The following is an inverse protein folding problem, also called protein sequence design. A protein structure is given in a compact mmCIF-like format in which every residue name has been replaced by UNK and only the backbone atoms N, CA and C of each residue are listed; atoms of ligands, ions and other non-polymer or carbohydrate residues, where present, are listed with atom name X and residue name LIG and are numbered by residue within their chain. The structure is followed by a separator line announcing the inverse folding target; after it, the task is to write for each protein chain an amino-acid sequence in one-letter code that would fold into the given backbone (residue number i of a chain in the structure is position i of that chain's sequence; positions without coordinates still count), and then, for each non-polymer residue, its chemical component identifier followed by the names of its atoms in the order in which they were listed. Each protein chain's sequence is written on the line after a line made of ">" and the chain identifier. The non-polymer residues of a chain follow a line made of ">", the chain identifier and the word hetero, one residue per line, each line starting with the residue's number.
data_IF_521199733812
#
_entry.id   IF_521199733812
#
_cell.length_a   1.000
_cell.length_b   1.000
_cell.length_c   1.000
_cell.angle_alpha   90.00
_cell.angle_beta   90.00
_cell.angle_gamma   90.00
#
_symmetry.space_group_name_H-M   'P 1'
#
loop_
_entity.id
_entity.type
_entity.pdbx_description
1 polymer ?
#
# COMPACT_ATOMS: atom_id res chain seq x y z
N UNK A 1 7.89 36.60 -23.18
CA UNK A 1 8.65 37.20 -22.65
C UNK A 1 8.59 37.42 -21.20
N UNK A 2 8.74 36.71 -20.27
CA UNK A 2 10.51 36.32 -19.75
C UNK A 2 9.72 35.04 -18.68
N UNK A 3 10.54 34.20 -19.50
CA UNK A 3 10.76 32.87 -18.42
C UNK A 3 11.45 33.15 -17.86
N UNK A 4 11.73 33.60 -16.34
CA UNK A 4 12.13 33.64 -15.48
C UNK A 4 12.73 32.35 -14.56
N UNK A 5 13.71 31.63 -15.14
CA UNK A 5 14.37 30.53 -14.79
C UNK A 5 14.48 30.06 -13.02
N UNK A 6 13.39 29.79 -12.99
CA UNK A 6 13.93 29.21 -11.31
C UNK A 6 14.73 28.41 -11.02
N UNK A 7 16.09 29.05 -10.23
CA UNK A 7 17.34 28.24 -10.22
C UNK A 7 16.84 27.17 -9.39
N UNK A 8 17.18 25.93 -10.43
CA UNK A 8 16.64 24.72 -10.14
C UNK A 8 17.94 24.75 -9.27
N UNK A 9 17.63 24.37 -7.89
CA UNK A 9 18.90 23.75 -6.80
C UNK A 9 19.65 22.26 -7.20
N UNK A 10 21.04 22.25 -6.92
CA UNK A 10 21.60 21.56 -7.70
C UNK A 10 21.20 19.80 -6.43
N UNK A 11 20.59 19.28 -7.40
CA UNK A 11 19.83 17.51 -6.47
C UNK A 11 21.10 17.10 -5.58
N UNK A 12 22.23 17.13 -5.56
CA UNK A 12 23.28 16.95 -5.00
C UNK A 12 23.54 17.99 -3.61
N UNK A 13 23.06 18.77 -3.51
CA UNK A 13 23.70 19.79 -2.59
C UNK A 13 22.39 19.46 -1.68
N UNK A 14 21.13 19.15 -1.65
CA UNK A 14 19.87 19.12 -1.04
C UNK A 14 19.91 17.96 -0.23
N UNK A 15 20.74 17.03 -0.81
CA UNK A 15 20.84 15.24 -0.27
C UNK A 15 21.06 15.42 1.60
N UNK A 16 19.75 15.10 2.25
CA UNK A 16 20.10 15.30 3.59
C UNK A 16 21.51 13.75 4.11
N UNK A 17 21.95 14.56 4.99
CA UNK A 17 23.26 13.56 5.80
C UNK A 17 22.70 12.37 6.88
N UNK A 18 23.47 11.45 7.32
CA UNK A 18 23.38 10.81 8.64
C UNK A 18 23.17 11.89 9.34
N UNK A 19 23.56 12.75 9.80
CA UNK A 19 23.30 13.75 10.74
C UNK A 19 21.87 14.46 10.76
N UNK A 20 21.66 14.56 9.60
CA UNK A 20 20.22 14.98 9.87
C UNK A 20 19.15 14.14 10.06
N UNK A 21 19.28 12.67 9.75
CA UNK A 21 18.42 11.62 10.37
C UNK A 21 18.73 11.60 11.76
N UNK A 22 19.67 11.86 12.09
CA UNK A 22 20.04 11.59 13.88
C UNK A 22 19.47 12.73 13.99
N UNK A 23 18.98 13.99 14.03
CA UNK A 23 18.55 15.31 14.11
C UNK A 23 16.88 14.71 14.21
N UNK A 24 16.99 13.93 13.04
CA UNK A 24 15.07 13.93 13.54
C UNK A 24 14.59 12.66 14.24
N UNK A 25 15.62 12.26 14.40
CA UNK A 25 15.37 10.77 15.49
C UNK A 25 15.14 12.03 17.18
N UNK A 26 16.16 12.28 17.04
CA UNK A 26 15.74 12.99 18.65
C UNK A 26 14.56 14.21 18.03
N UNK A 27 14.32 14.60 17.31
CA UNK A 27 12.64 15.60 17.23
C UNK A 27 12.00 14.33 17.40
N UNK A 28 12.06 13.66 16.93
CA UNK A 28 10.81 12.07 16.88
C UNK A 28 10.95 11.44 18.19
N UNK A 29 11.56 11.77 19.32
CA UNK A 29 11.70 11.13 20.38
C UNK A 29 10.45 11.32 21.17
N UNK A 30 9.48 10.27 21.52
CA UNK A 30 8.01 10.57 22.68
C UNK A 30 7.19 10.35 21.15
N UNK A 31 7.44 11.29 19.94
CA UNK A 31 5.92 11.41 19.45
C UNK A 31 6.13 10.58 18.35
N UNK A 32 6.79 10.12 17.33
CA UNK A 32 6.96 8.81 16.68
C UNK A 32 7.02 7.57 17.69
N UNK A 33 6.42 6.13 17.22
CA UNK A 33 6.64 5.02 17.85
C UNK A 33 7.84 4.49 17.33
N UNK A 34 8.58 4.16 18.08
CA UNK A 34 9.76 3.01 17.37
C UNK A 34 8.87 2.17 17.43
N UNK A 35 8.95 1.52 16.04
CA UNK A 35 8.14 0.15 15.62
C UNK A 35 8.57 -1.11 15.69
N UNK A 36 7.90 -1.88 16.43
CA UNK A 36 8.08 -3.20 16.66
C UNK A 36 8.43 -3.99 14.95
N UNK A 37 9.59 -4.22 15.47
CA UNK A 37 10.25 -5.41 14.65
C UNK A 37 9.71 -6.88 14.58
N UNK A 38 8.64 -7.70 14.19
CA UNK A 38 8.47 -9.00 14.14
C UNK A 38 9.40 -10.04 13.35
N UNK A 39 9.76 -11.36 14.13
CA UNK A 39 10.54 -12.26 13.23
C UNK A 39 8.68 -13.58 12.97
N UNK A 40 9.11 -13.85 12.03
CA UNK A 40 8.42 -14.70 10.82
C UNK A 40 8.70 -15.91 10.71
N UNK A 41 7.94 -17.27 11.52
CA UNK A 41 8.20 -18.63 11.32
C UNK A 41 7.39 -19.22 9.79
N UNK A 42 6.45 -18.66 9.69
CA UNK A 42 5.52 -18.76 8.36
C UNK A 42 6.14 -18.28 7.25
N UNK A 43 6.65 -17.30 7.21
CA UNK A 43 6.97 -16.43 5.73
C UNK A 43 8.42 -16.67 5.73
N UNK A 44 9.01 -17.09 6.66
CA UNK A 44 10.61 -17.75 7.03
C UNK A 44 11.11 -19.17 6.36
N UNK A 45 9.51 -19.88 6.69
CA UNK A 45 9.42 -21.52 5.66
C UNK A 45 9.05 -21.45 4.52
N UNK A 46 7.85 -20.27 4.28
CA UNK A 46 7.38 -20.12 2.77
C UNK A 46 8.58 -19.66 1.64
N UNK A 47 9.69 -18.75 2.06
CA UNK A 47 10.57 -18.17 1.05
C UNK A 47 12.46 -18.68 1.79
N UNK A 48 12.42 -19.73 2.34
CA UNK A 48 13.56 -20.48 2.56
C UNK A 48 14.30 -19.89 3.57
N UNK A 49 14.04 -18.82 4.06
CA UNK A 49 15.13 -17.99 4.91
C UNK A 49 14.84 -16.79 5.95
N UNK A 50 15.21 -16.37 6.93
CA UNK A 50 14.75 -15.53 7.94
C UNK A 50 13.89 -14.30 7.52
N UNK A 51 12.80 -14.38 7.72
CA UNK A 51 12.02 -13.06 7.72
C UNK A 51 11.58 -12.25 8.95
N UNK A 52 12.04 -11.13 8.82
CA UNK A 52 11.04 -9.73 9.58
C UNK A 52 11.05 -8.65 9.47
N UNK A 53 9.47 -8.32 9.55
CA UNK A 53 8.54 -7.37 9.53
C UNK A 53 8.57 -6.60 10.17
N UNK A 54 9.12 -4.99 10.24
CA UNK A 54 9.60 -3.85 10.10
C UNK A 54 7.85 -2.79 10.12
N UNK A 55 7.07 -2.64 11.23
CA UNK A 55 5.36 -2.94 11.20
C UNK A 55 5.40 -1.34 11.40
N UNK A 56 5.62 -0.83 10.25
CA UNK A 56 5.26 0.79 10.30
C UNK A 56 3.79 0.99 9.70
N UNK A 57 3.12 -0.01 9.78
CA UNK A 57 1.00 0.15 9.31
C UNK A 57 1.06 0.06 11.17
N UNK A 58 1.52 0.40 12.13
CA UNK A 58 1.58 0.45 13.96
C UNK A 58 1.65 1.90 14.04
N UNK A 59 2.43 2.70 13.33
CA UNK A 59 2.83 3.78 13.60
C UNK A 59 1.06 4.50 13.75
N UNK A 60 1.27 5.80 14.41
CA UNK A 60 0.35 6.70 14.57
C UNK A 60 -0.66 7.18 13.61
N UNK A 61 -1.26 7.52 13.11
CA UNK A 61 -2.36 7.85 11.69
C UNK A 61 -1.90 6.25 10.78
N UNK A 62 -1.34 5.45 11.49
CA UNK A 62 -1.57 4.26 10.70
C UNK A 62 -0.21 4.00 8.88
N UNK A 63 0.78 5.11 9.05
CA UNK A 63 1.71 4.70 8.31
C UNK A 63 3.08 5.56 8.47
N UNK A 64 4.10 5.38 7.81
CA UNK A 64 5.48 6.17 8.33
C UNK A 64 5.54 7.42 7.89
N UNK A 65 4.34 7.72 7.90
CA UNK A 65 4.42 9.51 6.52
C UNK A 65 4.59 10.27 8.06
N UNK A 66 4.23 10.16 9.15
CA UNK A 66 4.73 11.16 10.23
C UNK A 66 5.71 11.52 10.64
N UNK A 67 6.81 10.43 10.47
CA UNK A 67 8.29 10.87 10.70
C UNK A 67 8.33 11.83 10.13
N UNK A 68 8.31 12.19 8.79
CA UNK A 68 9.14 13.06 8.06
C UNK A 68 8.10 14.21 8.06
N UNK A 69 6.55 14.09 8.04
CA UNK A 69 5.68 15.35 8.27
C UNK A 69 6.03 15.75 9.36
N UNK A 70 5.87 15.24 10.60
CA UNK A 70 6.79 15.90 12.46
C UNK A 70 7.97 16.49 11.65
N UNK A 71 8.60 16.02 11.35
CA UNK A 71 10.53 16.69 11.40
C UNK A 71 10.27 17.78 10.56
N UNK A 72 10.03 17.84 9.47
CA UNK A 72 9.18 19.08 8.80
C UNK A 72 9.03 20.34 9.40
N UNK A 73 8.03 19.64 10.19
CA UNK A 73 6.34 20.90 11.22
C UNK A 73 7.57 21.49 12.20
N UNK A 74 8.53 20.45 12.71
CA UNK A 74 9.34 20.81 14.24
C UNK A 74 10.57 21.60 13.59
N UNK A 75 10.78 21.83 12.28
CA UNK A 75 12.15 22.86 12.00
C UNK A 75 11.38 23.54 11.66
N UNK A 76 10.58 24.57 11.29
CA UNK A 76 9.84 25.62 11.17
C UNK A 76 10.31 26.78 11.85
N UNK A 77 10.53 27.46 11.63
CA UNK A 77 10.50 29.00 12.66
C UNK A 77 9.63 29.35 13.02
N UNK A 78 9.30 30.13 14.17
CA UNK A 78 8.32 30.69 14.75
C UNK A 78 7.16 31.24 13.75
N UNK A 79 7.81 31.74 12.62
CA UNK A 79 6.71 32.57 11.45
C UNK A 79 6.64 31.97 10.49
N UNK A 80 7.02 31.07 10.23
CA UNK A 80 6.24 29.51 9.11
C UNK A 80 5.38 28.84 10.19
N UNK A 81 5.57 28.50 11.70
CA UNK A 81 4.59 27.82 12.19
C UNK A 81 3.26 29.01 12.40
N UNK A 82 3.37 30.26 12.41
CA UNK A 82 2.21 31.26 12.97
C UNK A 82 1.36 31.22 10.90
N UNK A 83 1.87 31.18 10.23
CA UNK A 83 1.46 31.32 8.57
C UNK A 83 0.56 29.65 8.32
N UNK A 84 1.49 28.98 9.23
CA UNK A 84 0.66 27.27 9.11
C UNK A 84 1.43 26.91 7.79
N UNK A 85 0.60 25.31 8.19
CA UNK A 85 1.54 24.36 6.94
C UNK A 85 0.27 23.93 5.81
N UNK A 86 0.65 23.54 4.74
CA UNK A 86 -0.10 22.92 3.70
C UNK A 86 0.38 22.10 2.81
N UNK A 87 -0.53 21.21 2.50
CA UNK A 87 0.07 19.86 1.57
C UNK A 87 -1.06 19.47 0.89
N UNK A 88 -1.13 18.85 -0.46
CA UNK A 88 -2.00 18.02 -1.10
C UNK A 88 -1.67 16.82 -1.21
N UNK A 89 -2.98 15.76 -0.58
CA UNK A 89 -3.01 14.41 -0.77
C UNK A 89 -4.61 14.02 0.24
N UNK A 90 -4.64 13.42 -0.86
CA UNK A 90 -5.98 12.57 -0.48
C UNK A 90 -5.60 11.08 0.63
N UNK A 91 -4.70 11.31 1.33
CA UNK A 91 -3.75 9.86 1.56
C UNK A 91 -3.38 10.01 2.95
N UNK A 92 -2.33 8.87 3.25
CA UNK A 92 -1.45 8.82 4.51
C UNK A 92 -0.82 10.43 4.21
N UNK A 93 -0.33 10.71 3.51
CA UNK A 93 0.44 12.17 3.86
C UNK A 93 -0.64 13.26 4.63
N UNK A 94 -1.35 13.24 4.20
CA UNK A 94 -2.42 14.46 4.68
C UNK A 94 -2.81 14.52 5.80
N UNK A 95 -3.22 13.16 6.14
CA UNK A 95 -3.46 12.44 7.82
C UNK A 95 -2.13 12.46 8.42
N UNK A 96 -0.75 12.30 8.09
CA UNK A 96 0.04 12.81 8.62
C UNK A 96 0.71 13.87 9.02
N UNK A 97 0.34 14.88 7.97
CA UNK A 97 0.44 16.32 7.77
C UNK A 97 -0.77 17.14 9.41
N UNK A 98 -1.81 16.68 9.11
CA UNK A 98 -2.94 17.35 9.65
C UNK A 98 -2.37 17.06 10.82
N UNK A 99 -2.35 15.43 10.99
CA UNK A 99 -2.09 15.24 12.65
C UNK A 99 -0.42 15.93 13.15
N UNK A 100 0.47 15.82 11.89
CA UNK A 100 1.78 16.66 12.72
C UNK A 100 1.75 17.93 13.58
N UNK A 101 0.96 18.68 12.70
CA UNK A 101 0.70 20.29 12.79
C UNK A 101 0.04 20.62 14.41
N UNK A 102 -1.16 19.80 14.52
CA UNK A 102 -2.09 19.64 16.00
C UNK A 102 -0.80 19.31 16.40
N UNK A 103 -0.05 18.15 16.98
CA UNK A 103 0.58 18.13 17.84
C UNK A 103 1.70 18.80 17.87
N UNK A 104 2.56 19.59 17.00
CA UNK A 104 3.29 20.94 16.73
C UNK A 104 2.50 22.26 17.49
N UNK A 105 1.30 22.26 17.59
CA UNK A 105 0.47 23.90 17.46
C UNK A 105 0.31 24.91 16.33
N UNK A 106 0.46 24.04 14.97
CA UNK A 106 0.39 24.81 13.97
C UNK A 106 -0.99 24.32 13.53
N UNK A 107 -1.67 25.30 12.34
CA UNK A 107 -2.91 24.92 11.50
C UNK A 107 -2.03 24.15 10.29
N UNK A 108 -2.79 23.05 9.65
CA UNK A 108 -2.92 22.81 8.46
C UNK A 108 -4.03 22.58 7.72
N UNK A 109 -4.02 23.12 6.23
CA UNK A 109 -4.66 22.99 5.67
C UNK A 109 -4.16 21.96 4.44
N UNK A 110 -5.23 20.95 4.04
CA UNK A 110 -5.20 20.32 3.04
C UNK A 110 -5.53 19.77 1.76
N UNK A 111 -5.37 20.03 0.47
CA UNK A 111 -6.00 19.90 -0.45
C UNK A 111 -6.55 18.85 -0.85
N UNK A 112 -7.66 18.51 -1.19
CA UNK A 112 -7.53 16.73 -1.44
C UNK A 112 -8.77 17.04 -2.66
N UNK A 113 -8.82 16.03 -3.70
CA UNK A 113 -9.71 16.22 -5.14
C UNK A 113 -11.34 16.11 -4.30
N UNK A 114 -12.02 16.02 -5.01
CA UNK A 114 -13.74 16.38 -4.58
C UNK A 114 -13.94 14.62 -4.64
N UNK A 115 -13.41 13.92 -5.28
CA UNK A 115 -14.10 12.56 -4.74
C UNK A 115 -12.87 11.68 -4.59
N UNK A 116 -12.39 12.58 -3.39
CA UNK A 116 -11.65 11.72 -2.45
C UNK A 116 -12.75 10.92 -1.35
N UNK A 117 -11.81 9.54 -1.22
CA UNK A 117 -12.72 8.72 -0.27
C UNK A 117 -12.98 9.68 0.72
N UNK A 118 -14.40 9.58 1.12
CA UNK A 118 -14.93 10.98 2.25
C UNK A 118 -13.97 9.98 3.89
N UNK A 119 -13.80 8.42 4.00
CA UNK A 119 -12.92 7.91 5.29
C UNK A 119 -11.58 8.42 5.19
N UNK A 120 -11.10 9.18 3.96
CA UNK A 120 -9.57 9.85 4.47
C UNK A 120 -9.73 10.96 4.19
N UNK A 121 -11.04 11.69 3.91
CA UNK A 121 -11.39 12.82 4.21
C UNK A 121 -11.90 13.43 5.96
N UNK A 122 -12.62 12.52 6.42
CA UNK A 122 -12.73 12.75 7.68
C UNK A 122 -12.00 12.42 8.86
N UNK A 123 -11.33 10.94 8.68
CA UNK A 123 -9.80 11.08 8.81
C UNK A 123 -9.02 12.25 9.48
N UNK A 124 -8.81 12.92 8.18
CA UNK A 124 -7.38 14.00 8.54
C UNK A 124 -8.64 15.35 8.60
N UNK A 125 -9.56 15.88 9.33
CA UNK A 125 -10.32 16.33 9.45
C UNK A 125 -9.95 15.85 11.38
N UNK A 126 -10.47 14.78 11.74
CA UNK A 126 -10.16 14.41 12.94
C UNK A 126 -9.01 14.61 13.73
N UNK A 127 -7.87 14.53 12.61
CA UNK A 127 -6.47 14.65 13.19
C UNK A 127 -6.09 16.21 13.55
N UNK A 128 -7.26 17.33 12.94
CA UNK A 128 -7.13 18.65 13.16
C UNK A 128 -7.32 19.22 11.92
N UNK A 129 -6.74 18.54 10.46
CA UNK A 129 -6.67 19.49 9.48
C UNK A 129 -8.04 20.16 8.84
N UNK A 130 -7.94 21.03 8.28
CA UNK A 130 -8.93 21.60 7.32
C UNK A 130 -9.11 20.83 6.28
N UNK A 131 -9.68 20.09 5.83
CA UNK A 131 -9.72 20.13 4.48
C UNK A 131 -10.46 20.72 3.56
N UNK A 132 -9.64 21.32 2.40
CA UNK A 132 -10.11 22.21 1.60
C UNK A 132 -10.57 21.38 -0.15
N UNK A 133 -11.17 21.03 -0.12
CA UNK A 133 -11.71 20.31 -1.81
C UNK A 133 -11.44 21.43 -2.70
N UNK A 134 -10.60 20.18 -3.53
CA UNK A 134 -10.04 20.82 -4.87
C UNK A 134 -10.82 20.54 -6.33
N UNK A 135 -11.54 21.05 -7.28
CA UNK A 135 -11.87 20.73 -7.95
C UNK A 135 -11.25 20.32 -9.19
N UNK A 136 -11.21 19.14 -9.55
CA UNK A 136 -10.45 18.24 -10.70
C UNK A 136 -10.19 17.21 -9.45
N UNK A 137 -8.72 16.62 -10.62
CA UNK A 137 -7.89 16.00 -9.60
C UNK A 137 -6.89 16.16 -8.85
N UNK A 138 -5.63 15.31 -9.03
CA UNK A 138 -4.67 15.84 -7.66
C UNK A 138 -4.09 16.38 -8.33
N UNK A 139 -3.70 16.96 -9.76
CA UNK A 139 -2.91 17.76 -9.99
C UNK A 139 -3.47 19.31 -9.43
N UNK A 140 -4.79 19.43 -9.52
CA UNK A 140 -5.20 20.29 -9.37
C UNK A 140 -5.46 20.74 -7.87
N UNK A 141 -4.99 19.96 -7.01
CA UNK A 141 -4.66 19.91 -5.34
C UNK A 141 -3.69 20.77 -5.44
N UNK A 142 -2.83 19.71 -6.16
CA UNK A 142 -1.42 20.37 -5.52
C UNK A 142 -0.98 21.91 -6.27
N UNK A 143 -1.70 22.59 -7.74
CA UNK A 143 -1.91 23.76 -7.76
C UNK A 143 -2.52 24.84 -6.66
N UNK A 144 -3.78 24.08 -6.20
CA UNK A 144 -4.28 24.74 -5.19
C UNK A 144 -3.17 25.03 -3.87
N UNK A 145 -2.55 24.33 -3.62
CA UNK A 145 -1.86 23.90 -2.62
C UNK A 145 -0.51 24.80 -2.62
N UNK A 146 -0.14 25.44 -3.72
CA UNK A 146 0.79 25.94 -4.53
C UNK A 146 0.04 27.39 -4.62
N UNK A 147 -0.80 28.11 -5.00
CA UNK A 147 -1.57 29.31 -4.50
C UNK A 147 -1.94 29.42 -3.58
N UNK A 148 -2.34 28.36 -2.37
CA UNK A 148 -2.09 28.75 -0.63
C UNK A 148 -1.13 29.14 -0.02
N UNK A 149 0.37 28.87 -0.91
CA UNK A 149 1.46 29.20 -0.26
C UNK A 149 1.90 30.49 -0.43
N UNK A 150 1.39 31.06 -2.14
CA UNK A 150 1.58 32.06 -2.12
C UNK A 150 0.77 32.79 -1.49
N UNK A 151 -0.12 32.81 -1.23
CA UNK A 151 -1.35 34.03 -0.52
C UNK A 151 -1.06 34.29 1.09
N UNK A 152 -0.78 32.84 1.45
CA UNK A 152 -0.96 33.25 2.93
C UNK A 152 0.67 33.01 3.80
N UNK A 153 1.72 32.80 2.62
CA UNK A 153 2.89 32.23 3.31
C UNK A 153 3.10 31.13 4.25
N UNK A 154 2.00 29.95 4.00
CA UNK A 154 2.15 28.59 4.64
C UNK A 154 3.11 27.69 3.91
N UNK A 155 3.81 26.99 4.83
CA UNK A 155 4.86 26.11 4.15
C UNK A 155 4.24 25.04 3.71
N UNK A 156 4.44 24.27 2.33
CA UNK A 156 4.32 23.72 1.82
C UNK A 156 5.00 22.22 2.44
N UNK A 157 4.48 21.45 3.00
CA UNK A 157 4.97 19.78 3.30
C UNK A 157 5.28 19.05 2.28
N UNK A 158 5.71 18.53 1.97
CA UNK A 158 5.99 17.93 0.15
C UNK A 158 5.71 16.25 0.90
N UNK A 159 5.58 15.78 -0.05
CA UNK A 159 4.99 14.06 0.47
C UNK A 159 6.60 13.69 0.34
N UNK A 160 6.92 14.00 -0.59
CA UNK A 160 8.68 12.93 -0.43
C UNK A 160 9.73 13.85 -0.63
N UNK A 161 9.83 14.47 -1.99
CA UNK A 161 10.80 15.48 -2.37
C UNK A 161 10.85 16.98 -1.05
N UNK A 162 11.51 16.60 0.00
CA UNK A 162 12.47 17.62 0.31
C UNK A 162 12.78 16.88 1.75
N UNK A 163 14.21 17.41 1.69
CA UNK A 163 15.56 16.89 2.09
C UNK A 163 14.99 16.74 4.36
N UNK A 164 14.16 17.30 4.55
CA UNK A 164 13.48 17.30 6.17
C UNK A 164 12.55 16.38 6.30
N UNK A 165 11.63 15.94 4.83
CA UNK A 165 10.82 14.57 5.40
C UNK A 165 11.50 13.63 4.85
N UNK A 166 12.49 13.30 3.95
CA UNK A 166 13.50 11.94 4.00
C UNK A 166 14.63 12.01 5.01
N UNK A 167 15.19 12.56 5.79
CA UNK A 167 15.05 13.00 6.72
C UNK A 167 14.81 12.18 8.01
N UNK A 168 13.56 12.60 8.36
CA UNK A 168 12.60 12.18 9.15
C UNK A 168 12.12 10.46 8.89
N UNK A 169 12.02 9.76 7.44
CA UNK A 169 11.43 9.02 7.16
C UNK A 169 12.66 8.17 7.29
N UNK A 170 14.38 8.21 7.25
CA UNK A 170 15.63 7.89 7.30
C UNK A 170 15.66 7.22 9.08
N UNK A 171 15.01 7.77 9.86
CA UNK A 171 14.81 7.50 11.50
C UNK A 171 14.70 5.46 11.49
N UNK A 172 13.45 5.05 10.52
CA UNK A 172 13.33 3.64 9.89
C UNK A 172 14.76 2.92 9.93
N UNK A 173 15.90 3.53 9.40
CA UNK A 173 16.80 2.82 8.41
C UNK A 173 17.39 2.75 10.21
N UNK A 174 17.57 4.04 11.02
CA UNK A 174 18.97 3.80 12.14
C UNK A 174 17.73 2.43 13.18
N UNK A 175 16.05 2.36 13.14
CA UNK A 175 15.75 1.76 13.81
C UNK A 175 15.83 -0.25 13.41
N UNK A 176 16.05 -0.20 11.88
CA UNK A 176 16.60 -1.14 11.19
C UNK A 176 18.09 -1.74 11.51
N UNK A 177 18.83 -0.79 11.88
CA UNK A 177 20.44 -1.18 11.97
C UNK A 177 20.51 -1.57 13.56
N UNK A 178 19.58 -1.38 14.40
CA UNK A 178 19.26 -1.51 15.70
C UNK A 178 19.09 -2.95 16.06
N UNK A 179 17.43 -3.07 15.18
CA UNK A 179 16.41 -4.00 15.44
C UNK A 179 16.79 -5.46 14.94
N UNK A 180 17.44 -4.97 14.28
CA UNK A 180 17.54 -6.30 12.68
C UNK A 180 18.73 -6.41 11.94
N UNK A 181 20.14 -6.57 13.38
CA UNK A 181 21.67 -6.83 12.99
C UNK A 181 21.66 -7.96 12.20
N UNK A 182 21.25 -9.03 11.99
CA UNK A 182 21.02 -10.22 11.45
C UNK A 182 20.79 -9.66 9.86
N UNK A 183 19.16 -8.82 9.49
CA UNK A 183 18.85 -8.93 8.15
C UNK A 183 20.18 -8.59 7.26
N UNK A 184 20.50 -8.96 6.25
CA UNK A 184 21.53 -9.15 5.29
C UNK A 184 20.61 -8.60 4.31
N UNK A 185 19.32 -8.52 3.75
CA UNK A 185 18.91 -7.84 2.44
C UNK A 185 17.38 -6.86 3.52
N UNK A 186 17.48 -5.69 3.11
CA UNK A 186 16.38 -4.72 3.10
C UNK A 186 15.02 -4.48 1.82
N UNK A 187 13.41 -4.82 2.13
CA UNK A 187 12.77 -4.75 0.96
C UNK A 187 12.12 -3.57 1.49
N UNK A 188 12.12 -2.29 0.86
CA UNK A 188 11.84 -0.99 0.80
C UNK A 188 10.27 -0.63 -0.57
N UNK A 189 9.02 -0.49 0.37
CA UNK A 189 8.17 0.35 -1.30
C UNK A 189 9.07 1.80 -1.58
N UNK A 190 8.76 1.62 -2.77
CA UNK A 190 9.06 2.81 -3.41
C UNK A 190 8.15 3.26 -4.21
N UNK A 191 7.31 4.46 -3.75
CA UNK A 191 6.88 5.62 -4.49
C UNK A 191 7.22 6.69 -4.73
N UNK A 192 7.19 7.83 -4.34
CA UNK A 192 7.92 9.14 -4.87
C UNK A 192 9.25 9.10 -4.50
N UNK A 193 9.84 8.13 -3.71
CA UNK A 193 10.87 7.67 -3.07
C UNK A 193 11.69 7.85 -2.13
N UNK A 194 10.88 9.17 -0.99
CA UNK A 194 11.01 10.06 -0.08
C UNK A 194 11.66 8.78 1.38
N UNK A 195 10.44 7.55 1.15
CA UNK A 195 11.06 6.60 2.49
C UNK A 195 11.96 5.73 2.14
N UNK A 196 12.10 5.30 0.83
CA UNK A 196 13.20 4.50 0.43
C UNK A 196 14.62 5.32 0.36
N UNK A 197 14.88 6.66 -0.03
CA UNK A 197 15.88 7.66 0.26
C UNK A 197 16.54 7.92 1.15
N UNK A 198 15.45 7.81 2.57
CA UNK A 198 15.99 7.90 3.92
C UNK A 198 16.39 7.12 4.98
N UNK A 199 15.65 5.82 4.15
CA UNK A 199 15.80 4.17 4.67
C UNK A 199 17.40 4.10 4.20
N UNK A 200 17.63 4.22 2.98
CA UNK A 200 18.71 3.57 2.11
C UNK A 200 20.02 4.50 2.70
N UNK A 201 20.06 6.06 2.80
CA UNK A 201 20.52 6.65 3.60
C UNK A 201 21.58 6.15 4.49
N UNK A 202 20.64 6.00 5.57
CA UNK A 202 20.72 5.51 6.85
C UNK A 202 21.53 3.95 6.96
N UNK A 203 21.17 3.31 5.91
CA UNK A 203 21.37 1.69 6.06
C UNK A 203 23.19 1.69 5.31
N UNK A 204 23.32 2.74 4.55
CA UNK A 204 24.76 2.82 3.15
C UNK A 204 25.70 3.56 4.40
N UNK A 205 25.28 3.86 5.36
CA UNK A 205 26.07 4.65 6.53
C UNK A 205 26.39 3.73 7.75
N UNK A 206 25.80 2.92 7.64
CA UNK A 206 25.94 2.23 9.61
C UNK A 206 25.94 0.91 8.79
N UNK A 207 25.38 0.37 7.89
CA UNK A 207 25.56 -0.96 7.29
C UNK A 207 26.30 -1.37 5.76
N UNK A 208 27.17 -0.67 5.32
CA UNK A 208 27.46 -0.34 3.95
C UNK A 208 27.34 -1.78 2.70
N UNK A 209 27.64 -2.73 3.55
CA UNK A 209 27.21 -4.20 3.15
C UNK A 209 25.68 -4.99 3.16
N UNK A 210 24.92 -4.11 3.83
CA UNK A 210 23.02 -5.01 3.66
C UNK A 210 23.32 -4.37 2.20
N UNK A 211 22.51 -5.48 1.55
CA UNK A 211 21.48 -5.29 0.10
C UNK A 211 20.31 -4.60 0.45
N UNK A 212 20.25 -3.71 -0.40
CA UNK A 212 18.40 -2.73 -0.01
C UNK A 212 17.91 -2.53 -1.68
N UNK A 213 16.86 -2.99 -1.54
CA UNK A 213 15.93 -3.75 -2.81
C UNK A 213 14.82 -2.40 -2.67
N UNK A 214 14.47 -1.85 -3.27
CA UNK A 214 13.23 -0.88 -4.16
C UNK A 214 11.94 -2.09 -4.57
N UNK A 215 10.84 -1.92 -3.85
CA UNK A 215 9.57 -2.41 -4.53
C UNK A 215 9.07 -1.48 -5.12
N UNK A 216 8.20 -2.13 -5.94
CA UNK A 216 7.61 -0.86 -7.51
C UNK A 216 6.11 -1.69 -7.59
N UNK A 217 5.09 -1.28 -7.95
CA UNK A 217 3.81 -1.83 -9.28
C UNK A 217 3.99 -0.90 -10.34
N UNK A 218 3.15 -1.71 -10.50
CA UNK A 218 2.94 -0.80 -12.58
C UNK A 218 2.01 0.53 -11.74
N UNK A 219 2.57 1.83 -12.80
CA UNK A 219 1.70 2.99 -12.33
C UNK A 219 0.43 2.37 -13.06
N UNK A 220 -0.98 3.36 -12.43
CA UNK A 220 -2.20 3.18 -12.88
C UNK A 220 -2.49 2.80 -11.89
N UNK A 221 -4.33 2.17 -11.73
CA UNK A 221 -5.20 1.64 -11.29
C UNK A 221 -4.71 0.78 -10.57
N UNK A 222 -4.38 0.52 -8.95
CA UNK A 222 -3.37 -0.19 -8.34
C UNK A 222 -3.94 -0.52 -7.08
N UNK A 223 -3.86 -1.72 -6.50
CA UNK A 223 -4.23 -1.30 -4.63
C UNK A 223 -3.37 -1.24 -4.38
N UNK A 224 -2.02 -0.61 -4.29
CA UNK A 224 -1.19 -0.14 -4.08
C UNK A 224 -0.61 1.52 -4.66
N UNK A 225 -1.87 1.95 -4.15
CA UNK A 225 -2.55 3.64 -4.42
C UNK A 225 -1.29 4.46 -3.48
N UNK A 226 -0.58 4.61 -2.84
CA UNK A 226 0.33 4.58 -1.58
C UNK A 226 2.06 4.57 -2.48
N UNK A 227 2.08 3.93 -3.28
CA UNK A 227 3.05 4.03 -4.50
C UNK A 227 3.00 4.25 -5.63
N UNK A 228 1.25 4.24 -6.41
CA UNK A 228 0.99 4.52 -7.67
C UNK A 228 1.74 6.00 -8.20
N UNK A 229 2.86 6.24 -8.06
CA UNK A 229 3.41 7.85 -8.61
C UNK A 229 3.43 7.51 -10.21
N UNK A 230 3.29 8.59 -10.84
CA UNK A 230 3.63 8.21 -12.43
C UNK A 230 5.65 8.65 -12.50
N UNK A 231 6.05 9.84 -11.37
CA UNK A 231 7.96 9.57 -11.67
C UNK A 231 7.85 9.57 -9.93
N UNK A 232 9.00 9.34 -9.99
CA UNK A 232 10.00 9.47 -8.97
C UNK A 232 10.12 11.40 -8.57
N UNK A 233 10.78 11.89 -7.44
CA UNK A 233 10.90 13.00 -7.35
C UNK A 233 12.49 12.63 -8.24
N UNK A 234 12.85 13.89 -8.15
CA UNK A 234 14.44 14.31 -8.80
C UNK A 234 15.27 14.37 -7.32
N UNK A 235 15.30 14.73 -6.63
CA UNK A 235 16.07 14.45 -5.03
C UNK A 235 16.09 13.16 -4.89
N UNK A 236 14.86 12.63 -4.59
CA UNK A 236 14.50 11.51 -4.29
C UNK A 236 15.21 10.16 -5.22
N UNK A 237 15.19 10.43 -6.46
CA UNK A 237 15.91 9.86 -7.44
C UNK A 237 17.44 9.71 -7.62
N UNK A 238 17.69 11.11 -7.68
CA UNK A 238 19.04 11.42 -7.27
C UNK A 238 19.92 10.28 -6.25
N UNK A 239 19.41 10.18 -5.20
CA UNK A 239 19.92 9.62 -3.77
C UNK A 239 19.70 7.84 -4.35
N UNK A 240 18.81 7.54 -4.57
CA UNK A 240 18.23 6.04 -4.76
C UNK A 240 19.00 5.64 -5.92
N UNK A 241 19.62 6.25 -6.84
CA UNK A 241 20.08 5.64 -7.96
C UNK A 241 21.85 5.27 -7.39
N UNK A 242 22.03 6.20 -6.26
CA UNK A 242 23.04 5.42 -5.64
C UNK A 242 23.41 4.89 -4.50
N UNK A 243 22.04 4.09 -4.08
CA UNK A 243 21.90 3.72 -2.91
C UNK A 243 21.34 2.33 -2.66
N UNK A 244 20.26 2.34 -3.91
CA UNK A 244 19.76 0.69 -4.14
C UNK A 244 20.41 -0.26 -4.81
N UNK A 245 20.26 -1.16 -4.44
CA UNK A 245 21.25 -2.44 -4.97
C UNK A 245 19.95 -2.75 -6.47
N UNK A 246 18.60 -2.74 -6.25
CA UNK A 246 18.07 -3.14 -7.10
C UNK A 246 16.55 -2.95 -6.77
N UNK A 247 15.64 -3.04 -8.12
CA UNK A 247 14.54 -2.45 -7.90
C UNK A 247 13.71 -3.80 -8.78
N UNK A 248 12.42 -4.26 -7.95
CA UNK A 248 11.90 -5.18 -8.40
C UNK A 248 10.11 -4.70 -8.30
N UNK A 249 9.46 -5.28 -9.38
CA UNK A 249 8.05 -5.11 -9.54
C UNK A 249 6.99 -5.97 -9.56
N UNK A 250 6.37 -5.36 -8.59
CA UNK A 250 5.27 -6.48 -8.24
C UNK A 250 3.33 -6.18 -8.81
N UNK A 251 2.49 -6.96 -9.08
CA UNK A 251 1.41 -7.43 -9.35
C UNK A 251 0.47 -7.13 -8.24
N UNK A 252 -0.71 -6.70 -8.56
CA UNK A 252 -1.59 -6.35 -8.38
C UNK A 252 -2.30 -7.61 -7.03
N UNK A 253 -2.04 -8.42 -7.94
CA UNK A 253 -2.03 -10.30 -7.74
C UNK A 253 -1.41 -10.66 -6.22
N UNK A 254 -0.26 -10.50 -7.12
CA UNK A 254 0.97 -10.71 -5.83
C UNK A 254 1.05 -10.19 -4.39
N UNK A 255 0.33 -9.06 -4.44
CA UNK A 255 -0.13 -8.24 -3.36
C UNK A 255 -0.83 -8.29 -2.58
N UNK A 256 -2.34 -8.45 -3.07
CA UNK A 256 -3.33 -9.29 -2.86
C UNK A 256 -3.31 -10.62 -1.90
N UNK A 257 -2.24 -11.63 -2.73
CA UNK A 257 -1.94 -12.62 -1.88
C UNK A 257 -0.74 -12.36 -0.88
N UNK A 258 -0.52 -11.61 -0.87
CA UNK A 258 0.77 -10.97 0.43
C UNK A 258 -0.56 -10.91 1.57
N UNK A 259 -1.28 -9.75 1.24
CA UNK A 259 -2.19 -9.24 1.82
C UNK A 259 -2.96 -10.07 2.74
N UNK A 260 -3.29 -11.03 2.20
CA UNK A 260 -4.40 -12.10 2.80
C UNK A 260 -3.44 -13.09 3.66
N UNK A 261 -2.56 -13.50 3.39
CA UNK A 261 -1.50 -13.95 4.16
C UNK A 261 -1.13 -13.08 5.17
N UNK A 262 -0.56 -11.89 5.44
CA UNK A 262 -0.38 -11.15 6.40
C UNK A 262 -1.11 -10.58 7.45
N UNK A 263 -2.61 -10.88 6.54
CA UNK A 263 -3.68 -10.91 7.61
C UNK A 263 -3.92 -11.61 8.37
N UNK A 264 -3.76 -12.91 7.59
CA UNK A 264 -3.87 -14.50 8.52
C UNK A 264 -2.82 -15.42 9.41
N UNK A 265 -1.51 -14.90 8.76
CA UNK A 265 -0.89 -15.45 9.16
C UNK A 265 0.31 -14.68 10.22
N UNK A 266 0.26 -13.18 10.38
CA UNK A 266 0.75 -11.89 11.31
C UNK A 266 -0.17 -11.05 12.17
N UNK A 267 -1.91 -11.20 11.72
CA UNK A 267 -2.82 -10.22 12.24
C UNK A 267 -2.33 -8.97 12.32
N UNK A 268 -1.71 -8.70 11.66
CA UNK A 268 -1.27 -7.15 10.70
C UNK A 268 -2.26 -6.81 9.69
N UNK A 269 -3.21 -5.84 9.85
CA UNK A 269 -3.99 -5.09 8.58
C UNK A 269 -2.65 -4.63 8.21
N UNK A 270 -2.13 -4.54 7.01
CA UNK A 270 -1.64 -4.04 5.97
C UNK A 270 -2.10 -3.06 4.46
N UNK A 271 -1.85 -2.24 3.90
CA UNK A 271 -2.32 -2.10 3.04
C UNK A 271 -1.50 -1.88 2.04
N UNK A 272 -2.16 -1.77 0.65
CA UNK A 272 -1.87 -2.78 -0.49
C UNK A 272 0.11 -2.32 -0.63
N UNK A 273 0.42 -0.65 -0.40
CA UNK A 273 1.85 -0.08 -0.42
C UNK A 273 2.58 -1.24 0.36
N UNK A 274 1.77 -1.06 1.66
CA UNK A 274 2.77 -2.03 2.63
C UNK A 274 2.70 -3.19 2.91
N UNK A 275 2.41 -3.81 1.96
CA UNK A 275 2.38 -5.24 1.59
C UNK A 275 3.65 -5.78 0.48
N UNK A 276 3.91 -4.62 -0.41
CA UNK A 276 4.73 -4.89 -1.40
C UNK A 276 5.83 -5.67 -1.40
N UNK A 277 6.72 -5.35 -0.47
CA UNK A 277 7.97 -5.88 -0.17
C UNK A 277 7.70 -7.45 0.74
N UNK A 278 6.76 -7.69 0.72
CA UNK A 278 6.13 -9.16 1.42
C UNK A 278 5.50 -9.98 0.16
N UNK A 279 5.21 -9.22 -1.08
CA UNK A 279 4.78 -10.01 -2.36
C UNK A 279 5.99 -9.81 -3.10
N UNK A 280 6.70 -9.57 -3.10
CA UNK A 280 8.12 -9.23 -4.12
C UNK A 280 9.15 -10.87 -3.59
N UNK A 281 8.92 -10.75 -2.13
CA UNK A 281 9.47 -12.22 -1.36
C UNK A 281 8.82 -13.01 -1.74
N UNK A 282 7.60 -13.17 -1.72
CA UNK A 282 6.95 -14.50 -2.03
C UNK A 282 6.95 -14.62 -3.18
N UNK A 283 6.76 -13.95 -4.13
CA UNK A 283 6.94 -14.12 -5.51
C UNK A 283 8.48 -14.51 -5.94
N UNK A 284 9.44 -14.79 -5.11
CA UNK A 284 10.58 -14.84 -4.82
C UNK A 284 11.01 -14.08 -6.08
N UNK A 285 10.84 -12.98 -5.88
CA UNK A 285 11.45 -11.69 -7.11
C UNK A 285 12.28 -10.92 -5.87
N UNK A 286 12.27 -11.25 -4.79
CA UNK A 286 13.52 -10.51 -3.71
C UNK A 286 14.94 -10.87 -3.58
N UNK A 287 15.32 -11.91 -4.71
CA UNK A 287 16.60 -12.59 -4.74
C UNK A 287 17.14 -13.02 -3.02
N UNK A 288 18.32 -13.57 -3.31
CA UNK A 288 19.16 -14.07 -2.33
C UNK A 288 18.31 -15.30 -1.19
N UNK A 289 19.36 -15.64 -0.78
CA UNK A 289 18.53 -16.53 0.49
C UNK A 289 19.22 -16.52 1.83
N UNK A 290 19.58 -15.14 1.98
CA UNK A 290 20.15 -14.57 3.49
C UNK A 290 18.63 -13.67 3.72
N UNK A 291 18.49 -13.74 5.57
CA UNK A 291 17.91 -13.26 6.14
C UNK A 291 17.55 -11.88 5.37
N UNK A 292 15.98 -11.32 5.50
CA UNK A 292 15.51 -10.43 4.86
C UNK A 292 14.74 -9.18 5.91
N UNK A 293 14.71 -8.37 6.16
CA UNK A 293 13.46 -7.21 6.75
C UNK A 293 12.92 -6.78 5.79
N UNK A 294 11.35 -6.43 5.50
CA UNK A 294 10.89 -6.12 5.16
C UNK A 294 9.64 -4.58 6.11
N UNK A 295 9.66 -3.63 5.44
CA UNK A 295 9.10 -2.75 6.14
C UNK A 295 7.74 -2.57 5.08
N UNK A 296 6.62 -2.83 6.46
CA UNK A 296 5.47 -2.70 5.93
C UNK A 296 5.07 -1.47 6.02
N UNK A 297 4.58 -0.35 5.19
CA UNK A 297 4.75 0.80 5.25
C UNK A 297 3.62 1.79 6.50
N UNK A 298 2.61 0.83 5.47
CA UNK A 298 1.07 1.57 5.97
C UNK A 298 -0.09 0.65 6.09
N UNK A 299 -1.09 1.10 7.09
CA UNK A 299 -1.72 0.38 7.66
C UNK A 299 -3.21 0.41 6.83
N UNK A 300 -3.34 2.10 6.02
CA UNK A 300 -4.53 2.69 5.71
C UNK A 300 -5.18 2.66 4.87
N UNK A 301 -6.16 0.81 4.62
CA UNK A 301 -7.01 0.41 3.57
C UNK A 301 -8.39 0.61 4.34
N UNK A 302 -9.37 0.68 3.31
CA UNK A 302 -10.61 1.26 3.83
C UNK A 302 -11.65 -0.23 3.46
N UNK A 303 -12.85 -0.20 4.30
CA UNK A 303 -13.16 -1.16 4.78
C UNK A 303 -13.77 -2.04 3.09
N UNK A 304 -14.13 -0.91 2.16
CA UNK A 304 -14.36 -1.49 0.71
C UNK A 304 -13.26 -2.33 0.11
N UNK A 305 -12.45 -1.25 -0.12
CA UNK A 305 -11.19 -2.24 -0.96
C UNK A 305 -10.18 -3.39 -0.23
N UNK A 306 -10.28 -2.92 1.40
CA UNK A 306 -10.09 -4.63 2.50
C UNK A 306 -11.11 -5.91 1.25
N UNK A 307 -12.36 -5.78 1.66
CA UNK A 307 -13.58 -6.84 0.86
C UNK A 307 -12.96 -7.45 -0.24
N UNK A 308 -12.78 -6.12 -1.52
CA UNK A 308 -12.66 -6.97 -2.32
C UNK A 308 -10.87 -7.09 -2.64
N UNK A 309 -10.23 -6.88 -2.18
CA UNK A 309 -8.93 -7.79 -1.71
C UNK A 309 -9.11 -9.32 -1.35
N UNK A 310 -9.69 -9.05 -0.30
CA UNK A 310 -9.75 -10.56 0.25
C UNK A 310 -10.76 -11.45 -0.20
N UNK A 311 -11.89 -11.18 -0.95
CA UNK A 311 -11.99 -11.89 -2.15
C UNK A 311 -11.30 -12.23 -2.56
N UNK A 312 -10.85 -11.12 -3.89
CA UNK A 312 -9.56 -11.77 -4.51
C UNK A 312 -8.54 -12.79 -4.03
N UNK A 313 -8.26 -12.59 -3.22
CA UNK A 313 -7.31 -13.91 -2.50
C UNK A 313 -7.47 -14.92 -2.07
N UNK A 314 -9.14 -14.63 -1.77
CA UNK A 314 -9.62 -15.69 -1.58
C UNK A 314 -9.62 -16.74 -2.51
N UNK A 315 -9.89 -16.33 -3.92
CA UNK A 315 -10.70 -17.06 -5.09
C UNK A 315 -9.35 -17.42 -5.34
N UNK A 316 -8.20 -16.58 -5.56
CA UNK A 316 -6.77 -16.92 -5.94
C UNK A 316 -6.09 -17.97 -4.90
N UNK A 317 -6.09 -18.48 -3.90
CA UNK A 317 -6.06 -19.40 -2.78
C UNK A 317 -7.51 -20.54 -2.91
N UNK A 318 -8.26 -21.28 -3.81
CA UNK A 318 -9.06 -21.68 -4.25
C UNK A 318 -9.85 -22.16 -3.11
N UNK A 319 -9.98 -20.93 -1.94
CA UNK A 319 -11.09 -20.49 -1.21
C UNK A 319 -12.55 -20.44 -1.42
N UNK A 320 -12.37 -19.64 -2.37
CA UNK A 320 -13.52 -19.70 -3.20
C UNK A 320 -13.59 -19.76 -4.80
N UNK A 321 -14.74 -20.30 -4.94
CA UNK A 321 -15.03 -20.85 -6.54
C UNK A 321 -15.78 -19.92 -6.52
N UNK A 322 -15.74 -19.14 -8.15
CA UNK A 322 -16.57 -18.38 -8.84
C UNK A 322 -16.33 -19.38 -9.93
N UNK A 323 -18.09 -19.60 -10.51
CA UNK A 323 -18.41 -20.69 -11.39
C UNK A 323 -20.23 -19.54 -12.18
N UNK A 324 -19.55 -19.71 -13.45
CA UNK A 324 -21.10 -19.31 -14.00
C UNK A 324 -21.30 -20.90 -15.35
N UNK A 325 -22.56 -21.13 -15.00
CA UNK A 325 -23.04 -22.27 -15.57
C UNK A 325 -24.60 -21.69 -16.40
N UNK A 326 -24.88 -22.01 -17.52
CA UNK A 326 -26.14 -22.46 -18.36
C UNK A 326 -27.08 -23.46 -17.59
N UNK A 327 -28.54 -23.18 -17.29
CA UNK A 327 -29.39 -23.97 -16.57
C UNK A 327 -30.14 -23.81 -17.70
N UNK A 328 -31.50 -25.12 -18.16
CA UNK A 328 -32.74 -24.86 -18.99
C UNK A 328 -33.33 -23.66 -17.91
N UNK A 329 -34.20 -22.94 -18.66
CA UNK A 329 -35.64 -21.99 -18.08
C UNK A 329 -36.52 -23.23 -17.45
N UNK A 330 -36.60 -24.43 -16.68
CA UNK A 330 -37.87 -25.14 -15.97
C UNK A 330 -37.43 -25.14 -14.42
N UNK A 331 -39.08 -24.88 -14.02
CA UNK A 331 -38.76 -25.18 -12.32
C UNK A 331 -37.77 -26.54 -11.82
N UNK A 332 -36.99 -26.15 -11.03
CA UNK A 332 -36.27 -27.07 -9.97
C UNK A 332 -35.16 -27.12 -10.75
N UNK A 333 -34.64 -26.37 -11.92
CA UNK A 333 -33.17 -26.55 -12.18
C UNK A 333 -31.98 -25.76 -11.57
N UNK A 334 -32.62 -24.74 -10.98
CA UNK A 334 -31.50 -24.10 -9.90
C UNK A 334 -31.83 -25.01 -8.87
N UNK A 335 -32.42 -25.28 -8.10
CA UNK A 335 -32.18 -26.11 -7.12
C UNK A 335 -31.11 -27.46 -7.49
N UNK A 336 -31.70 -28.20 -8.20
CA UNK A 336 -30.63 -29.94 -8.86
C UNK A 336 -29.23 -28.59 -9.08
N UNK A 337 -28.83 -27.95 -9.67
CA UNK A 337 -27.14 -27.58 -9.30
C UNK A 337 -27.06 -27.05 -8.07
N UNK A 338 -28.15 -26.35 -6.94
CA UNK A 338 -27.25 -26.03 -5.56
C UNK A 338 -27.39 -27.32 -5.10
N UNK A 339 -28.10 -28.57 -5.14
CA UNK A 339 -28.09 -30.07 -4.60
C UNK A 339 -26.54 -31.03 -5.23
N UNK A 340 -26.30 -30.50 -5.93
CA UNK A 340 -24.66 -31.26 -6.48
C UNK A 340 -24.37 -29.99 -5.54
N UNK A 341 -23.82 -29.09 -5.48
CA UNK A 341 -23.04 -28.16 -5.09
C UNK A 341 -23.15 -28.89 -3.34
N UNK A 342 -24.27 -29.05 -2.78
CA UNK A 342 -24.47 -29.49 -1.65
C UNK A 342 -24.24 -30.78 -1.17
N UNK A 343 -23.99 -31.49 -2.39
CA UNK A 343 -23.88 -33.26 -1.82
C UNK A 343 -21.85 -33.17 -2.00
N UNK A 344 -21.23 -31.85 -2.82
CA UNK A 344 -20.11 -32.43 -2.66
C UNK A 344 -19.22 -31.36 -1.25
N UNK A 345 -20.47 -30.45 -0.79
CA UNK A 345 -20.18 -30.30 1.27
C UNK A 345 -19.07 -28.50 0.30
N UNK A 346 -20.18 -28.49 -0.68
CA UNK A 346 -19.40 -26.50 -1.16
C UNK A 346 -20.35 -26.03 -0.35
N UNK A 347 -20.25 -24.53 0.26
CA UNK A 347 -21.10 -23.85 0.93
C UNK A 347 -21.61 -22.61 -0.14
N UNK A 348 -22.56 -22.46 -0.14
CA UNK A 348 -22.87 -20.98 -1.24
C UNK A 348 -22.89 -19.94 -0.54
N UNK A 349 -21.53 -18.85 -1.54
CA UNK A 349 -21.56 -17.45 -0.86
C UNK A 349 -22.36 -16.21 -1.09
N UNK A 350 -22.85 -16.82 -2.82
CA UNK A 350 -23.69 -15.89 -3.77
C UNK A 350 -24.23 -16.65 -5.01
N UNK A 351 -25.26 -16.11 -5.24
CA UNK A 351 -26.08 -16.52 -6.34
C UNK A 351 -26.89 -15.47 -6.97
N UNK A 352 -26.03 -15.49 -8.79
CA UNK A 352 -26.66 -14.56 -9.35
C UNK A 352 -27.60 -15.01 -10.69
N UNK A 353 -28.52 -14.33 -11.03
CA UNK A 353 -29.36 -14.72 -11.86
C UNK A 353 -29.58 -14.11 -13.20
N UNK A 354 -29.40 -14.30 -14.44
CA UNK A 354 -29.63 -13.49 -15.32
C UNK A 354 -29.75 -13.93 -16.14
N UNK A 355 -31.21 -13.51 -16.07
CA UNK A 355 -32.73 -13.69 -17.65
C UNK A 355 -32.63 -12.56 -18.70
N UNK A 356 -32.16 -10.87 -18.08
CA UNK A 356 -31.75 -10.12 -19.38
C UNK A 356 -30.92 -10.33 -19.47
N UNK A 357 -30.75 -9.52 -21.02
CA UNK A 357 -29.74 -9.15 -21.91
C UNK A 357 -28.68 -10.18 -22.17
N UNK A 358 -28.12 -11.01 -21.23
CA UNK A 358 -27.05 -12.10 -21.39
C UNK A 358 -27.38 -13.52 -22.37
N UNK A 359 -28.73 -13.50 -22.90
CA UNK A 359 -28.94 -14.86 -23.73
C UNK A 359 -28.54 -15.07 -24.60
N UNK A 360 -27.66 -16.13 -24.88
CA UNK A 360 -26.93 -17.36 -25.96
C UNK A 360 -28.10 -17.76 -26.88
N UNK A 361 -29.19 -18.33 -25.93
CA UNK A 361 -30.50 -18.93 -26.10
C UNK A 361 -32.07 -18.22 -25.53
N UNK A 362 -32.89 -18.55 -26.16
CA UNK A 362 -34.17 -17.93 -25.10
C UNK A 362 -34.76 -19.24 -24.50
N UNK A 363 -33.90 -20.19 -24.14
CA UNK A 363 -34.65 -21.30 -23.51
C UNK A 363 -33.96 -21.68 -21.87
N UNK A 364 -32.66 -20.77 -22.06
CA UNK A 364 -31.35 -20.97 -21.09
C UNK A 364 -31.16 -19.67 -20.15
N UNK A 365 -31.19 -20.04 -18.80
CA UNK A 365 -30.63 -19.26 -17.76
C UNK A 365 -29.10 -19.01 -17.74
N UNK A 366 -28.37 -17.89 -17.43
CA UNK A 366 -26.89 -17.63 -17.00
C UNK A 366 -27.55 -17.80 -15.32
N UNK A 367 -26.58 -18.36 -14.87
CA UNK A 367 -26.10 -18.44 -12.98
C UNK A 367 -25.09 -18.43 -12.74
N UNK A 368 -24.62 -17.08 -12.22
CA UNK A 368 -23.31 -17.20 -11.37
C UNK A 368 -23.36 -17.73 -10.00
N UNK A 369 -22.15 -18.47 -9.37
CA UNK A 369 -22.33 -19.41 -8.23
C UNK A 369 -21.08 -18.98 -7.68
N UNK A 370 -20.82 -18.41 -6.66
CA UNK A 370 -19.56 -18.38 -5.54
C UNK A 370 -19.88 -19.15 -4.44
N UNK A 371 -19.10 -20.22 -4.32
CA UNK A 371 -18.85 -20.90 -3.33
C UNK A 371 -17.90 -21.21 -2.54
N UNK A 372 -17.77 -21.69 -1.17
CA UNK A 372 -16.91 -21.50 -0.68
C UNK A 372 -16.39 -23.13 -0.12
N UNK A 373 -15.23 -23.47 -0.61
CA UNK A 373 -14.20 -24.61 -1.12
C UNK A 373 -12.78 -24.27 -0.26
N UNK A 374 -12.64 -25.58 -0.18
CA UNK A 374 -11.36 -26.19 0.88
C UNK A 374 -10.08 -25.64 0.20
N UNK A 375 -10.29 -26.41 -1.04
CA UNK A 375 -8.94 -26.58 -1.71
C UNK A 375 -9.05 -26.60 -3.01
N UNK A 376 -7.84 -26.53 -4.10
CA UNK A 376 -8.67 -26.71 -5.47
C UNK A 376 -8.90 -28.25 -5.68
N UNK A 377 -8.41 -28.78 -4.63
CA UNK A 377 -8.96 -30.72 -5.52
C UNK A 377 -10.74 -30.52 -4.78
N UNK A 378 -11.17 -29.64 -3.88
CA UNK A 378 -12.36 -29.06 -3.31
C UNK A 378 -13.39 -28.60 -4.98
N UNK A 379 -12.54 -27.69 -5.43
CA UNK A 379 -12.85 -27.32 -6.83
C UNK A 379 -13.01 -27.84 -7.84
N UNK A 380 -12.17 -28.86 -7.78
CA UNK A 380 -12.36 -29.95 -9.01
C UNK A 380 -13.68 -31.04 -9.02
N UNK A 381 -13.89 -31.48 -7.56
CA UNK A 381 -14.93 -32.05 -7.41
C UNK A 381 -16.13 -31.51 -7.62
N UNK A 382 -16.25 -30.38 -7.35
CA UNK A 382 -17.38 -29.67 -7.46
C UNK A 382 -18.27 -29.00 -9.00
N UNK A 383 -16.42 -28.93 -9.87
CA UNK A 383 -16.87 -28.68 -10.94
C UNK A 383 -16.83 -29.86 -12.22
N UNK A 384 -16.32 -31.37 -11.94
CA UNK A 384 -16.32 -32.17 -12.47
C UNK A 384 -18.23 -32.95 -11.90
N UNK A 385 -18.65 -32.63 -11.19
CA UNK A 385 -20.23 -33.02 -10.27
C UNK A 385 -20.98 -32.07 -11.33
N UNK A 386 -21.19 -31.00 -11.46
CA UNK A 386 -21.71 -30.52 -12.59
C UNK A 386 -21.71 -30.35 -13.84
N UNK A 387 -20.78 -30.87 -14.45
CA UNK A 387 -20.11 -31.11 -15.88
C UNK A 387 -20.84 -32.59 -16.05
N UNK A 388 -20.32 -33.67 -14.91
CA UNK A 388 -20.84 -35.63 -15.14
C UNK A 388 -22.90 -35.04 -15.29
N UNK A 389 -23.49 -34.36 -14.35
CA UNK A 389 -25.08 -33.81 -14.74
C UNK A 389 -25.39 -33.06 -16.00
N UNK A 390 -24.36 -32.85 -16.92
CA UNK A 390 -24.36 -32.24 -18.16
C UNK A 390 -24.56 -30.78 -18.22
N UNK A 391 -24.23 -30.12 -17.25
CA UNK A 391 -24.13 -28.44 -17.10
C UNK A 391 -22.73 -28.31 -17.55
N UNK A 392 -23.11 -27.13 -18.09
CA UNK A 392 -22.02 -26.05 -19.16
C UNK A 392 -21.26 -25.60 -17.94
N UNK A 393 -20.12 -25.73 -17.20
CA UNK A 393 -19.56 -24.88 -16.36
C UNK A 393 -18.28 -24.19 -17.00
N UNK A 394 -18.18 -23.01 -16.78
CA UNK A 394 -17.48 -22.13 -16.96
C UNK A 394 -16.43 -21.42 -15.18
N UNK A 395 -15.40 -21.73 -14.88
CA UNK A 395 -14.35 -21.59 -13.57
C UNK A 395 -14.54 -19.85 -14.30
N UNK A 396 -14.70 -18.92 -13.23
CA UNK A 396 -14.45 -17.57 -13.35
C UNK A 396 -13.27 -17.06 -12.57
N UNK A 397 -12.00 -17.16 -13.46
CA UNK A 397 -10.68 -16.48 -12.77
C UNK A 397 -9.74 -17.89 -12.85
N UNK A 398 -8.38 -17.46 -12.36
CA UNK A 398 -7.61 -18.36 -12.73
C UNK A 398 -7.83 -19.62 -11.33
N UNK A 399 -7.38 -20.94 -11.68
CA UNK A 399 -7.02 -21.80 -10.59
C UNK A 399 -5.66 -21.32 -9.55
N UNK A 400 -5.83 -22.01 -8.59
CA UNK A 400 -4.65 -21.62 -7.48
C UNK A 400 -3.34 -22.00 -8.33
N UNK A 401 -2.11 -21.45 -8.20
CA UNK A 401 -0.91 -21.39 -8.57
C UNK A 401 -0.35 -21.57 -7.19
N UNK A 402 0.10 -23.62 -7.48
CA UNK A 402 0.79 -24.08 -6.83
C UNK A 402 2.05 -23.55 -6.09
#
# INVERSE_FOLDING_TARGET
>A
MEERKRVRSDPVNDTPTIADIEAARERLAGVARETPLYSTETFSRLSGRTVLLKAENLQRTGSFKIRGAYNTIATLSAEERNAGVVAASAGNHGQAVAWAAREAGTSATIFMPEDAPMAKVEATRAYGGVVEPASGGFEEAVAAAHEHVERTGATLVHAFEDARVIAGQGTIGLELVEQAPEAATVLIPVGGGGLASGISIALRERRPGQRIVGVICRPGLTIADGIAVKSRGDLAGAILDRTLDDIVEVSDEEISDALVLCLERKKLLVEGAGAVGLAALLAGRAGGEDPVAIVLSGGNVDATTLISVMRLGLTRSSRYLAIRTLIPDRPGELRNVLDLVAQERGNLVSVDHHREGTTRTALQTEVELVISTRDEEHCGAILTSLANAGYAVERLGPPATR
#
